data_IF_137149414411
#
_entry.id   IF_137149414411
#
_cell.length_a   1.000
_cell.length_b   1.000
_cell.length_c   1.000
_cell.angle_alpha   90.00
_cell.angle_beta   90.00
_cell.angle_gamma   90.00
#
_symmetry.space_group_name_H-M   'P 1'
#
loop_
_entity.id
_entity.type
_entity.pdbx_description
1 polymer ?
#
# COMPACT_ATOMS: atom_id res chain seq x y z
N UNK A 1 -0.89 -5.64 -10.26
CA UNK A 1 -1.63 -5.28 -8.80
C UNK A 1 -3.03 -5.94 -8.99
N UNK A 2 -3.89 -5.62 -9.95
CA UNK A 2 -5.36 -6.25 -9.99
C UNK A 2 -5.44 -7.44 -10.20
N UNK A 3 -4.74 -8.21 -10.85
CA UNK A 3 -5.19 -9.95 -11.10
C UNK A 3 -4.34 -10.48 -9.63
N UNK A 4 -3.74 -9.69 -8.77
CA UNK A 4 -3.25 -10.41 -7.48
C UNK A 4 -4.18 -9.93 -6.27
N UNK A 5 -4.72 -8.97 -6.43
CA UNK A 5 -6.00 -8.89 -5.00
C UNK A 5 -6.74 -9.54 -5.59
N UNK A 6 -7.49 -9.66 -6.73
CA UNK A 6 -8.76 -10.04 -7.28
C UNK A 6 -8.37 -11.98 -6.69
N UNK A 7 -7.15 -12.92 -6.99
CA UNK A 7 -7.25 -13.99 -6.69
C UNK A 7 -6.68 -14.20 -4.94
N UNK A 8 -6.26 -12.86 -4.68
CA UNK A 8 -6.13 -12.70 -2.75
C UNK A 8 -7.77 -13.10 -2.14
N UNK A 9 -8.59 -11.89 -2.51
CA UNK A 9 -9.99 -11.49 -2.39
C UNK A 9 -11.03 -12.54 -2.30
N UNK A 10 -10.62 -13.35 -3.51
CA UNK A 10 -12.04 -14.87 -3.80
C UNK A 10 -11.07 -15.74 -3.24
N UNK A 11 -9.43 -15.87 -2.41
CA UNK A 11 -9.67 -17.05 -1.56
C UNK A 11 -9.60 -16.90 0.02
N UNK A 12 -9.43 -15.45 0.30
CA UNK A 12 -9.80 -15.37 1.79
C UNK A 12 -11.34 -14.71 2.64
N UNK A 13 -12.24 -14.94 1.60
CA UNK A 13 -13.65 -15.03 1.65
C UNK A 13 -13.97 -15.95 2.56
N UNK A 14 -14.53 -15.56 3.66
CA UNK A 14 -14.69 -15.90 4.98
C UNK A 14 -13.88 -16.24 6.21
N UNK A 15 -12.96 -16.01 5.71
CA UNK A 15 -11.69 -16.01 6.80
C UNK A 15 -11.28 -14.66 7.86
N UNK A 16 -11.24 -14.71 9.26
CA UNK A 16 -11.44 -13.94 10.36
C UNK A 16 -10.76 -12.58 10.21
N UNK A 17 -9.73 -12.79 9.31
CA UNK A 17 -8.51 -11.56 9.04
C UNK A 17 -8.51 -10.73 8.03
N UNK A 18 -9.88 -10.81 7.15
CA UNK A 18 -10.67 -9.97 6.29
C UNK A 18 -12.10 -9.20 6.77
N UNK A 19 -11.85 -7.86 6.88
CA UNK A 19 -13.11 -7.73 7.09
C UNK A 19 -14.40 -8.10 6.67
N UNK A 20 -15.52 -7.79 7.15
CA UNK A 20 -16.84 -8.25 6.27
C UNK A 20 -17.03 -7.26 5.04
N UNK A 21 -16.82 -6.29 5.40
CA UNK A 21 -17.28 -4.74 4.66
C UNK A 21 -16.28 -4.42 4.18
N UNK A 22 -15.90 -4.51 2.58
CA UNK A 22 -15.09 -4.20 1.35
C UNK A 22 -14.23 -2.75 1.86
N UNK A 23 -15.07 -1.41 2.58
CA UNK A 23 -14.64 0.05 2.60
C UNK A 23 -13.75 -0.43 3.68
N UNK A 24 -13.51 -0.91 5.07
CA UNK A 24 -13.00 -1.15 5.81
C UNK A 24 -12.11 -2.34 5.61
N UNK A 25 -11.85 -2.66 4.71
CA UNK A 25 -11.01 -3.53 3.90
C UNK A 25 -10.00 -2.66 3.07
N UNK A 26 -10.90 -1.84 2.37
CA UNK A 26 -9.85 -1.05 1.30
C UNK A 26 -8.97 -0.12 2.16
N UNK A 27 -9.50 0.73 3.81
CA UNK A 27 -8.81 1.88 4.13
C UNK A 27 -7.24 0.91 5.26
N UNK A 28 -8.32 -0.17 5.75
CA UNK A 28 -7.03 -1.11 6.12
C UNK A 28 -5.92 -1.39 4.91
N UNK A 29 -6.29 -1.73 3.91
CA UNK A 29 -5.00 -2.02 2.48
C UNK A 29 -4.25 -0.56 2.75
N UNK A 30 -4.99 0.82 1.75
CA UNK A 30 -4.37 1.91 1.93
C UNK A 30 -3.63 2.31 3.33
N UNK A 31 -3.84 2.19 4.49
CA UNK A 31 -2.91 1.93 5.83
C UNK A 31 -1.67 1.41 5.71
N UNK A 32 -1.61 0.38 5.73
CA UNK A 32 -0.72 -0.77 5.48
C UNK A 32 0.39 -0.06 4.20
N UNK A 33 -0.32 0.05 3.30
CA UNK A 33 0.17 0.55 2.12
C UNK A 33 1.22 1.78 2.26
N UNK A 34 0.50 2.93 3.10
CA UNK A 34 1.28 4.29 3.30
C UNK A 34 2.05 3.86 4.48
N UNK A 35 1.99 3.10 5.79
CA UNK A 35 2.72 2.52 6.16
C UNK A 35 4.53 2.22 6.02
N UNK A 36 3.98 1.07 5.25
CA UNK A 36 5.02 0.43 4.06
C UNK A 36 6.17 1.21 3.30
N UNK A 37 5.30 2.33 2.77
CA UNK A 37 6.25 3.51 1.86
C UNK A 37 6.88 4.34 2.64
N UNK A 38 6.15 5.18 4.00
CA UNK A 38 6.84 5.77 4.88
C UNK A 38 8.35 4.78 5.48
N UNK A 39 8.06 3.58 5.52
CA UNK A 39 9.25 2.78 6.03
C UNK A 39 10.37 2.70 5.32
N UNK A 40 9.55 2.70 3.82
CA UNK A 40 10.64 2.52 2.88
C UNK A 40 11.87 3.64 2.64
N UNK A 41 10.79 5.30 2.31
CA UNK A 41 11.37 6.48 2.71
C UNK A 41 12.64 6.72 3.31
N UNK A 42 12.27 6.19 5.10
CA UNK A 42 13.17 6.37 5.99
C UNK A 42 14.73 5.28 5.63
N UNK A 43 14.29 3.93 4.94
CA UNK A 43 14.76 3.15 4.72
C UNK A 43 16.07 3.42 3.77
N UNK A 44 15.68 4.46 2.78
CA UNK A 44 16.19 4.61 1.24
C UNK A 44 17.55 5.23 2.04
N UNK A 45 16.64 6.27 2.25
CA UNK A 45 17.50 7.87 2.42
C UNK A 45 18.90 6.90 3.72
N UNK A 46 18.43 6.10 4.48
CA UNK A 46 19.66 5.27 5.31
C UNK A 46 20.40 4.61 4.63
N UNK A 47 20.04 4.32 3.57
CA UNK A 47 21.25 2.79 3.21
C UNK A 47 21.49 2.54 1.60
N UNK A 48 20.37 3.32 0.84
CA UNK A 48 20.67 3.86 -1.04
C UNK A 48 19.83 5.00 -1.30
N UNK A 49 20.31 6.06 -0.78
CA UNK A 49 19.96 7.36 -1.41
C UNK A 49 19.30 7.64 -2.64
N UNK A 50 20.43 7.17 -3.58
CA UNK A 50 19.80 6.66 -4.76
C UNK A 50 18.57 6.45 -5.31
N UNK A 51 17.68 5.20 -4.86
CA UNK A 51 17.06 5.03 -4.55
C UNK A 51 15.90 5.41 -4.04
N UNK A 52 15.90 6.55 -3.07
CA UNK A 52 14.95 6.90 -3.09
C UNK A 52 13.56 7.57 -3.17
N UNK A 53 13.98 7.94 -4.62
CA UNK A 53 12.98 8.39 -5.91
C UNK A 53 11.96 6.88 -6.13
N UNK A 54 11.92 5.66 -5.94
CA UNK A 54 10.87 4.56 -5.73
C UNK A 54 9.96 4.91 -4.70
N UNK A 55 10.17 5.21 -3.36
CA UNK A 55 8.83 5.02 -2.58
C UNK A 55 8.60 6.28 -2.74
N UNK A 56 9.20 7.44 -2.82
CA UNK A 56 8.72 9.03 -2.98
C UNK A 56 7.64 9.22 -3.79
N UNK A 57 7.70 8.26 -5.12
CA UNK A 57 6.91 8.56 -6.27
C UNK A 57 5.90 7.21 -5.75
N UNK A 58 6.18 6.24 -5.03
CA UNK A 58 4.93 5.51 -4.61
C UNK A 58 3.82 6.10 -3.35
N UNK A 59 4.71 6.64 -2.54
CA UNK A 59 3.90 7.78 -1.66
C UNK A 59 3.20 8.98 -1.86
N UNK A 60 3.63 9.68 -2.80
CA UNK A 60 2.65 10.98 -3.76
C UNK A 60 1.58 10.09 -4.65
N UNK A 61 1.52 9.38 -4.90
CA UNK A 61 0.25 8.10 -5.86
C UNK A 61 -0.97 8.23 -4.77
N UNK A 62 -0.56 7.70 -3.36
CA UNK A 62 -1.30 7.47 -2.08
C UNK A 62 -2.05 8.35 -1.85
N UNK A 63 -1.26 9.41 -1.37
CA UNK A 63 -1.58 10.80 -0.64
C UNK A 63 -1.96 11.61 -1.72
N UNK A 64 -2.31 11.46 -3.24
CA UNK A 64 -2.68 12.40 -4.02
C UNK A 64 -2.10 13.85 -3.73
N UNK A 65 -0.69 13.95 -4.59
CA UNK A 65 -0.03 14.93 -4.55
C UNK A 65 -0.15 15.08 -6.05
N UNK A 66 -0.42 14.55 -6.52
CA UNK A 66 -0.41 15.07 -8.17
C UNK A 66 -1.88 16.11 -9.03
N UNK A 67 -2.82 14.98 -7.68
CA UNK A 67 -4.03 15.85 -8.17
C UNK A 67 -4.46 16.27 -9.42
N UNK A 68 -4.56 15.00 -10.77
CA UNK A 68 -6.05 14.48 -11.28
C UNK A 68 -6.99 14.14 -11.31
#
# INVERSE_FOLDING_TARGET
TEAFLNGYFQNMAGCASLPDNAEDTQKLLDLFVLEKALYEVIYEVANRPDWLAIPMNGLSRLIDLDGE
#
